data_IF_205858838327
#
_entry.id   IF_205858838327
#
_cell.length_a   1.000
_cell.length_b   1.000
_cell.length_c   1.000
_cell.angle_alpha   90.00
_cell.angle_beta   90.00
_cell.angle_gamma   90.00
#
_symmetry.space_group_name_H-M   'P 1'
#
loop_
_entity.id
_entity.type
_entity.pdbx_description
1 polymer ?
#
# COMPACT_ATOMS: atom_id res chain seq x y z
N UNK A 1 4.82 1.19 -18.31
CA UNK A 1 3.91 2.18 -17.94
C UNK A 1 3.42 2.06 -16.72
N UNK A 2 3.54 3.44 -16.00
CA UNK A 2 3.19 4.01 -15.10
C UNK A 2 2.42 5.16 -15.26
N UNK A 3 1.70 4.96 -14.54
CA UNK A 3 -0.35 5.67 -14.31
C UNK A 3 -0.10 6.69 -13.54
N UNK A 4 -0.98 7.67 -13.32
CA UNK A 4 -1.01 8.47 -11.43
C UNK A 4 -2.40 9.03 -11.89
N UNK A 5 -2.83 9.62 -10.81
CA UNK A 5 -4.14 10.79 -11.25
C UNK A 5 -3.58 11.91 -10.65
N UNK A 6 -3.65 12.78 -10.86
CA UNK A 6 -3.46 14.63 -10.22
C UNK A 6 -4.67 15.02 -10.69
N UNK A 7 -4.50 16.37 -9.48
CA UNK A 7 -5.69 17.10 -9.50
C UNK A 7 -5.48 18.23 -10.81
N UNK A 8 -6.06 18.89 -11.46
CA UNK A 8 -5.94 19.69 -12.55
C UNK A 8 -6.38 21.17 -12.41
N UNK A 9 -6.11 22.12 -12.66
CA UNK A 9 -6.18 23.55 -12.29
C UNK A 9 -7.93 23.55 -11.89
N UNK A 10 -8.87 23.19 -12.54
CA UNK A 10 -10.25 23.56 -11.66
C UNK A 10 -10.71 22.41 -10.97
N UNK A 11 -9.91 21.66 -10.67
CA UNK A 11 -10.19 20.62 -9.36
C UNK A 11 -10.53 19.28 -10.13
N UNK A 12 -10.68 19.31 -11.02
CA UNK A 12 -10.70 17.91 -12.29
C UNK A 12 -9.65 17.01 -12.11
N UNK A 13 -9.89 15.77 -12.31
CA UNK A 13 -8.51 14.40 -12.18
C UNK A 13 -8.45 14.67 -13.86
N UNK A 14 -6.88 15.03 -13.81
CA UNK A 14 -6.01 14.20 -15.00
C UNK A 14 -5.46 13.12 -15.12
N UNK A 15 -5.46 12.02 -15.69
CA UNK A 15 -4.46 10.72 -15.74
C UNK A 15 -3.38 10.84 -16.59
N UNK A 16 -2.22 10.70 -15.68
CA UNK A 16 -0.61 11.16 -16.29
C UNK A 16 -0.26 9.86 -16.68
N UNK A 17 0.12 9.40 -17.86
CA UNK A 17 0.77 7.95 -18.06
C UNK A 17 2.35 8.44 -18.61
N UNK A 18 3.34 7.70 -18.31
CA UNK A 18 4.58 7.35 -18.78
C UNK A 18 5.03 5.73 -19.55
N UNK A 19 6.35 6.20 -19.83
CA UNK A 19 6.47 4.34 -20.30
C UNK A 19 7.42 4.33 -19.12
N UNK A 20 8.53 5.05 -18.89
CA UNK A 20 9.51 4.45 -17.69
C UNK A 20 9.56 5.78 -16.57
N UNK A 21 10.21 5.98 -15.95
CA UNK A 21 10.76 6.30 -14.05
C UNK A 21 11.29 7.73 -15.16
N UNK A 22 12.03 7.67 -16.28
CA UNK A 22 12.35 8.78 -17.15
C UNK A 22 12.21 9.51 -18.08
N UNK A 23 11.28 8.99 -18.37
CA UNK A 23 10.09 9.75 -19.20
C UNK A 23 9.33 10.79 -18.99
N UNK A 24 9.11 12.17 -20.04
CA UNK A 24 7.83 12.55 -19.84
C UNK A 24 6.69 12.13 -20.06
N UNK A 25 6.19 12.80 -18.21
CA UNK A 25 4.50 12.40 -18.50
C UNK A 25 3.46 12.57 -19.32
N UNK A 26 2.45 12.22 -20.12
CA UNK A 26 1.63 12.67 -20.56
C UNK A 26 -0.12 12.81 -20.29
N UNK A 27 -0.34 13.75 -19.92
CA UNK A 27 -2.03 13.33 -20.10
C UNK A 27 -3.22 12.36 -21.06
N UNK A 28 -3.92 11.56 -20.31
CA UNK A 28 -4.49 10.78 -21.26
C UNK A 28 -5.72 11.41 -21.48
N UNK A 29 -5.67 11.31 -22.85
CA UNK A 29 -7.32 12.23 -23.33
C UNK A 29 -8.66 11.64 -23.44
N UNK A 30 -9.35 12.40 -22.48
CA UNK A 30 -10.60 12.18 -21.91
C UNK A 30 -10.46 10.92 -21.00
N UNK A 31 -9.45 10.99 -19.87
CA UNK A 31 -9.19 9.62 -19.47
C UNK A 31 -10.02 9.62 -18.36
N UNK A 32 -10.60 10.88 -18.05
CA UNK A 32 -11.64 10.69 -16.68
C UNK A 32 -10.98 10.50 -15.35
N UNK A 33 -11.02 8.92 -15.00
CA UNK A 33 -9.98 8.66 -14.11
C UNK A 33 -9.43 7.46 -14.02
N UNK A 34 -7.91 7.14 -13.26
CA UNK A 34 -7.97 5.64 -13.46
C UNK A 34 -8.82 4.27 -13.17
N UNK A 35 -9.91 4.89 -12.21
CA UNK A 35 -11.17 3.41 -12.19
C UNK A 35 -11.84 3.77 -13.23
N UNK A 36 -11.97 4.45 -13.86
CA UNK A 36 -13.04 4.17 -15.22
C UNK A 36 -12.77 3.36 -16.45
N UNK A 37 -10.69 4.02 -16.38
CA UNK A 37 -10.54 3.46 -17.66
C UNK A 37 -10.27 2.00 -17.18
N UNK A 38 -10.02 1.98 -16.00
CA UNK A 38 -9.57 0.14 -15.50
C UNK A 38 -11.22 -0.85 -15.53
N UNK A 39 -12.22 0.07 -15.22
CA UNK A 39 -13.55 -0.46 -15.26
C UNK A 39 -13.75 -0.69 -16.83
N UNK A 40 -13.83 0.18 -17.87
CA UNK A 40 -13.53 0.00 -19.28
C UNK A 40 -12.72 -1.33 -19.58
N UNK A 41 -11.37 -1.25 -19.43
CA UNK A 41 -10.41 -2.54 -19.53
C UNK A 41 -11.18 -4.13 -18.94
N UNK A 42 -11.79 -4.16 -18.06
CA UNK A 42 -11.97 -5.05 -17.17
C UNK A 42 -13.55 -5.28 -17.86
N UNK A 43 -14.34 -4.76 -18.13
CA UNK A 43 -15.56 -4.80 -18.63
C UNK A 43 -15.59 -5.68 -19.88
N UNK A 44 -14.84 -5.09 -20.34
CA UNK A 44 -14.46 -4.96 -21.92
C UNK A 44 -13.46 -5.91 -22.38
N UNK A 45 -12.89 -6.71 -21.81
CA UNK A 45 -11.81 -7.54 -22.42
C UNK A 45 -11.07 -7.38 -22.60
N UNK A 46 -10.35 -5.78 -22.39
CA UNK A 46 -8.57 -5.38 -22.62
C UNK A 46 -8.17 -5.21 -21.57
N UNK A 47 -6.79 -4.90 -22.32
CA UNK A 47 -5.35 -4.56 -21.03
C UNK A 47 -5.89 -2.97 -20.85
N UNK A 48 -5.76 -2.56 -19.70
CA UNK A 48 -5.50 -1.20 -19.48
C UNK A 48 -5.01 -0.27 -20.42
N UNK A 49 -3.80 -0.53 -20.40
CA UNK A 49 -2.56 -0.13 -21.78
C UNK A 49 -3.29 0.26 -23.00
N UNK A 50 -3.60 -1.02 -23.88
CA UNK A 50 -4.88 -0.60 -25.13
C UNK A 50 -5.89 0.38 -25.14
N UNK A 51 -6.66 0.21 -23.78
CA UNK A 51 -7.80 1.70 -23.57
C UNK A 51 -6.82 2.62 -23.52
N UNK A 52 -6.01 2.93 -22.72
CA UNK A 52 -5.26 4.36 -22.79
C UNK A 52 -4.45 4.60 -23.78
N UNK A 53 -4.21 3.80 -24.80
CA UNK A 53 -3.48 3.95 -26.14
C UNK A 53 -4.76 4.20 -27.47
N UNK A 54 -5.67 3.59 -26.90
CA UNK A 54 -7.02 4.11 -27.69
C UNK A 54 -7.53 6.05 -27.58
N UNK A 55 -7.09 6.18 -26.37
CA UNK A 55 -7.87 7.32 -26.03
C UNK A 55 -6.52 8.30 -26.48
N UNK A 56 -5.23 8.49 -26.44
CA UNK A 56 -4.18 9.06 -27.32
C UNK A 56 -3.58 9.56 -26.15
N UNK A 57 -2.45 10.39 -26.47
CA UNK A 57 -2.00 11.08 -24.96
C UNK A 57 -1.98 12.74 -25.72
N UNK A 58 -2.19 13.40 -24.57
CA UNK A 58 -1.90 15.27 -25.21
C UNK A 58 -1.03 15.58 -24.29
N UNK A 59 -1.05 17.08 -23.31
CA UNK A 59 0.11 17.57 -22.93
C UNK A 59 1.07 16.89 -22.36
N UNK A 60 1.84 17.52 -22.24
CA UNK A 60 3.65 16.85 -21.28
C UNK A 60 2.79 17.45 -19.84
N UNK A 61 2.98 16.42 -19.21
CA UNK A 61 3.18 17.11 -17.12
C UNK A 61 4.41 16.85 -16.81
N UNK A 62 4.28 17.60 -16.04
CA UNK A 62 5.89 17.68 -15.02
C UNK A 62 5.55 17.41 -13.92
N UNK A 63 5.47 15.76 -13.55
CA UNK A 63 5.10 15.38 -12.25
C UNK A 63 6.22 16.08 -11.14
N UNK A 64 7.21 16.53 -11.12
CA UNK A 64 7.68 16.91 -10.28
C UNK A 64 7.31 18.15 -9.52
N UNK A 65 6.81 19.05 -10.34
CA UNK A 65 6.38 20.38 -10.60
C UNK A 65 4.67 19.99 -9.60
N UNK A 66 3.93 18.94 -9.87
CA UNK A 66 2.54 18.23 -9.84
C UNK A 66 2.94 17.82 -8.69
N UNK A 67 4.08 17.40 -7.89
CA UNK A 67 4.45 16.54 -6.67
C UNK A 67 4.74 18.00 -5.57
N UNK A 68 5.86 18.78 -6.18
CA UNK A 68 6.18 20.33 -5.16
C UNK A 68 4.76 21.14 -5.24
N UNK A 69 4.00 20.81 -5.79
CA UNK A 69 2.44 21.72 -5.91
C UNK A 69 1.63 20.90 -4.98
N UNK A 70 1.60 19.73 -4.32
CA UNK A 70 1.16 19.00 -3.56
C UNK A 70 -0.25 18.48 -4.22
N UNK A 71 -0.43 18.68 -5.58
CA UNK A 71 -1.67 17.86 -6.45
C UNK A 71 -1.59 16.66 -7.10
N UNK A 72 -0.73 15.66 -6.03
CA UNK A 72 -1.18 14.10 -6.46
C UNK A 72 -2.58 14.14 -6.15
N UNK A 73 -3.13 13.05 -6.46
CA UNK A 73 -4.14 12.10 -5.98
C UNK A 73 -3.73 10.74 -5.48
N UNK A 74 -4.50 9.76 -5.01
CA UNK A 74 -3.79 8.48 -4.64
C UNK A 74 -4.68 8.02 -6.24
N UNK A 75 -3.69 7.14 -7.20
CA UNK A 75 -3.36 6.82 -8.04
C UNK A 75 -4.15 6.10 -8.89
N UNK A 76 -5.10 5.48 -7.93
CA UNK A 76 -6.61 5.31 -8.31
C UNK A 76 -7.66 5.55 -7.05
N UNK A 77 -8.63 6.33 -7.33
CA UNK A 77 -10.06 6.37 -6.31
C UNK A 77 -11.19 5.59 -7.38
N UNK A 78 -12.32 5.72 -5.81
CA UNK A 78 -13.73 5.26 -6.28
C UNK A 78 -14.55 6.31 -6.24
N UNK A 79 -15.46 6.88 -7.00
CA UNK A 79 -16.21 7.86 -6.97
C UNK A 79 -16.95 7.43 -5.58
N UNK A 80 -17.10 6.69 -4.60
CA UNK A 80 -18.05 6.54 -3.49
C UNK A 80 -16.43 5.65 -2.97
N UNK A 81 -15.77 6.82 -1.40
CA UNK A 81 -14.71 6.46 -0.89
C UNK A 81 -14.84 5.04 -0.27
N UNK A 82 -16.14 4.43 0.16
CA UNK A 82 -16.77 3.48 0.75
C UNK A 82 -16.20 1.84 0.38
N UNK A 83 -16.17 2.03 -1.33
CA UNK A 83 -15.75 1.03 -2.04
C UNK A 83 -14.30 1.07 -2.52
N UNK A 84 -13.93 1.58 -1.81
CA UNK A 84 -11.74 1.14 -2.18
C UNK A 84 -11.36 0.47 -1.00
N UNK A 85 -11.47 -0.49 -1.13
CA UNK A 85 -10.97 -1.32 0.06
C UNK A 85 -9.24 -1.06 0.54
N UNK A 86 -8.63 -0.62 1.63
CA UNK A 86 -7.40 -0.90 2.41
C UNK A 86 -7.23 -2.46 3.06
N UNK A 87 -6.47 -3.05 2.75
CA UNK A 87 -6.57 -4.62 3.16
C UNK A 87 -4.47 -4.68 2.61
N UNK A 88 -4.02 -5.49 3.60
CA UNK A 88 -3.01 -6.03 4.39
C UNK A 88 -2.33 -7.67 4.22
N UNK A 89 -1.42 -8.13 4.17
CA UNK A 89 -0.74 -9.33 4.84
C UNK A 89 0.31 -8.62 5.04
N UNK A 90 0.48 -9.70 6.66
CA UNK A 90 2.25 -9.66 7.34
C UNK A 90 2.35 -10.91 7.32
N UNK A 91 4.36 -10.84 7.78
CA UNK A 91 4.77 -12.02 7.78
C UNK A 91 5.32 -12.72 6.38
N UNK A 92 5.30 -11.86 5.18
CA UNK A 92 5.36 -12.16 3.89
C UNK A 92 6.70 -12.18 3.51
N UNK A 93 7.51 -11.59 4.01
CA UNK A 93 8.43 -11.26 3.55
C UNK A 93 10.27 -11.75 4.58
N UNK A 94 11.12 -12.45 3.91
CA UNK A 94 12.27 -13.20 5.02
C UNK A 94 12.43 -11.81 5.97
N UNK A 95 12.70 -12.45 6.89
CA UNK A 95 12.83 -11.93 8.30
C UNK A 95 11.78 -10.95 8.75
N UNK A 96 10.71 -11.16 8.01
CA UNK A 96 9.75 -10.74 8.99
C UNK A 96 9.04 -10.89 10.10
N UNK A 97 9.20 -12.28 10.57
CA UNK A 97 9.09 -12.80 12.14
C UNK A 97 10.28 -12.34 12.63
N UNK A 98 11.44 -12.28 12.73
CA UNK A 98 12.57 -12.14 13.44
C UNK A 98 12.38 -10.62 13.62
N UNK A 99 11.88 -9.49 12.72
CA UNK A 99 11.65 -8.13 12.83
C UNK A 99 10.59 -7.98 13.89
N UNK A 100 8.93 -8.81 14.06
CA UNK A 100 8.38 -9.16 15.13
C UNK A 100 8.84 -9.04 16.14
N UNK A 101 9.64 -10.20 15.92
CA UNK A 101 9.44 -10.84 17.37
C UNK A 101 10.68 -10.00 18.44
N UNK A 102 11.60 -9.21 17.17
CA UNK A 102 12.57 -8.07 18.09
C UNK A 102 11.45 -6.94 18.47
N UNK A 103 10.31 -7.07 17.82
CA UNK A 103 9.92 -5.69 18.91
C UNK A 103 9.23 -6.65 20.53
N UNK A 104 8.70 -7.96 20.20
CA UNK A 104 8.23 -8.46 21.07
C UNK A 104 8.94 -9.07 21.99
N UNK A 105 10.29 -9.54 22.21
CA UNK A 105 11.10 -9.83 22.86
C UNK A 105 11.77 -8.76 24.25
N UNK A 106 11.73 -7.69 23.79
CA UNK A 106 12.01 -6.80 24.82
C UNK A 106 11.31 -6.48 25.97
N UNK A 107 9.95 -7.43 25.87
CA UNK A 107 8.91 -7.47 26.93
C UNK A 107 8.94 -8.30 27.39
N UNK A 108 9.65 -9.84 26.97
CA UNK A 108 9.65 -10.84 28.01
C UNK A 108 11.36 -11.26 28.18
N UNK A 109 11.49 -11.30 29.37
CA UNK A 109 12.79 -12.37 29.40
C UNK A 109 12.87 -13.26 29.52
N UNK A 110 11.87 -13.77 30.09
CA UNK A 110 11.63 -15.55 29.80
C UNK A 110 10.93 -16.07 29.35
N UNK A 111 10.79 -16.86 28.05
CA UNK A 111 10.52 -18.26 27.98
C UNK A 111 11.16 -19.00 26.66
N UNK A 112 11.82 -19.94 26.98
CA UNK A 112 11.47 -21.51 26.56
C UNK A 112 11.42 -21.25 24.80
N UNK A 113 12.25 -22.77 24.49
CA UNK A 113 12.19 -22.94 22.82
C UNK A 113 10.30 -22.91 22.14
N UNK A 114 9.81 -22.13 22.57
CA UNK A 114 8.28 -22.33 22.05
C UNK A 114 7.99 -21.29 21.21
N UNK A 115 8.02 -21.35 19.35
CA UNK A 115 7.88 -20.65 18.39
C UNK A 115 6.93 -19.61 18.74
N UNK A 116 6.81 -18.67 18.84
CA UNK A 116 5.85 -17.76 18.93
C UNK A 116 4.60 -17.82 17.98
N UNK A 117 3.51 -17.02 17.79
CA UNK A 117 2.44 -17.23 16.82
C UNK A 117 2.66 -16.80 14.96
N UNK A 118 3.32 -15.48 15.16
CA UNK A 118 4.03 -15.14 14.24
C UNK A 118 5.36 -15.69 13.94
N UNK A 119 6.11 -16.41 14.25
CA UNK A 119 6.91 -17.55 14.02
C UNK A 119 6.39 -18.88 13.42
N UNK A 120 5.69 -19.27 13.78
CA UNK A 120 4.56 -20.49 13.51
C UNK A 120 4.13 -19.73 12.46
N UNK A 121 3.11 -18.85 12.00
CA UNK A 121 2.80 -18.32 10.55
C UNK A 121 3.78 -18.10 9.83
N UNK A 122 5.03 -17.75 9.83
CA UNK A 122 6.02 -17.20 8.84
C UNK A 122 6.59 -18.23 8.59
N UNK A 123 6.62 -19.31 9.63
CA UNK A 123 7.54 -20.79 9.01
C UNK A 123 6.56 -21.13 8.11
N UNK A 124 4.92 -21.38 8.63
CA UNK A 124 3.87 -21.87 7.35
C UNK A 124 4.35 -20.99 6.23
N UNK A 125 4.50 -20.01 6.49
CA UNK A 125 4.96 -19.24 4.67
C UNK A 125 5.91 -19.66 4.33
N UNK A 126 6.94 -19.79 4.96
CA UNK A 126 8.51 -20.49 3.84
C UNK A 126 8.32 -21.67 3.31
N UNK A 127 7.17 -22.99 4.12
CA UNK A 127 6.85 -24.11 3.98
C UNK A 127 5.87 -24.07 2.81
N UNK A 128 5.22 -23.52 2.75
CA UNK A 128 3.75 -23.18 1.97
C UNK A 128 3.43 -22.14 0.82
N UNK A 129 3.82 -21.00 1.15
CA UNK A 129 3.40 -19.63 0.73
C UNK A 129 3.91 -19.78 -0.40
N UNK A 130 4.94 -20.78 -1.28
CA UNK A 130 4.65 -20.86 -2.83
C UNK A 130 4.31 -22.09 -3.45
N UNK A 131 2.88 -22.09 -3.49
CA UNK A 131 2.70 -23.18 -4.25
C UNK A 131 3.12 -23.64 -5.44
N UNK A 132 2.92 -24.52 -5.77
CA UNK A 132 3.12 -25.09 -7.81
C UNK A 132 1.78 -24.23 -8.36
N UNK A 133 2.10 -23.59 -9.92
CA UNK A 133 1.51 -23.07 -10.51
C UNK A 133 -0.49 -24.27 -10.65
N UNK A 134 -1.60 -23.38 -10.14
CA UNK A 134 -2.72 -23.93 -10.10
C UNK A 134 -2.76 -24.53 -8.66
N UNK A 135 -1.87 -24.43 -8.01
CA UNK A 135 -2.45 -25.06 -6.83
C UNK A 135 -3.15 -24.01 -5.49
N UNK A 136 -3.56 -23.93 -4.23
CA UNK A 136 -3.39 -23.50 -3.10
C UNK A 136 -2.18 -23.51 -2.29
N UNK A 137 -1.66 -22.39 -1.72
CA UNK A 137 -0.61 -22.33 -0.43
C UNK A 137 -1.45 -22.04 0.93
N UNK A 138 -0.64 -22.14 1.23
CA UNK A 138 -0.93 -21.69 2.81
C UNK A 138 -1.51 -20.24 2.99
N UNK A 139 -2.64 -19.78 3.93
CA UNK A 139 -2.94 -18.68 4.49
C UNK A 139 -1.80 -17.77 4.86
N UNK A 140 -1.82 -16.46 4.60
CA UNK A 140 -1.14 -15.45 5.09
C UNK A 140 -2.03 -14.97 6.67
N UNK A 141 -1.13 -14.15 7.31
CA UNK A 141 -1.65 -13.23 8.27
C UNK A 141 -2.30 -12.22 6.93
N UNK A 142 -3.58 -11.92 8.00
CA UNK A 142 -4.26 -11.13 6.81
C UNK A 142 -5.11 -9.60 8.00
N UNK A 143 -5.19 -8.78 6.97
CA UNK A 143 -5.97 -7.69 8.04
C UNK A 143 -6.79 -6.56 7.09
N UNK A 144 -7.88 -6.24 7.60
CA UNK A 144 -8.38 -4.79 6.75
C UNK A 144 -7.73 -3.56 7.21
N UNK A 145 -7.51 -2.59 6.56
CA UNK A 145 -6.89 -1.11 7.49
C UNK A 145 -8.25 -0.53 7.25
N UNK A 146 -8.92 -0.39 6.34
CA UNK A 146 -10.05 0.58 5.70
C UNK A 146 -10.70 0.92 5.17
N UNK A 147 -10.91 2.19 4.58
CA UNK A 147 -11.57 2.00 3.34
C UNK A 147 -11.03 3.23 2.53
N UNK A 148 -11.34 3.94 1.49
CA UNK A 148 -11.04 4.99 0.45
C UNK A 148 -10.61 6.42 1.48
N UNK A 149 -11.65 6.75 2.32
CA UNK A 149 -11.48 7.73 3.39
C UNK A 149 -10.33 7.88 4.00
N UNK A 150 -10.09 6.27 4.00
CA UNK A 150 -8.07 6.38 4.97
C UNK A 150 -7.20 6.59 4.12
N UNK A 151 -7.64 6.59 2.68
CA UNK A 151 -6.60 6.28 1.60
C UNK A 151 -5.88 8.05 1.46
N UNK A 152 -4.68 8.30 1.79
CA UNK A 152 -3.82 9.74 2.04
C UNK A 152 -2.84 9.59 1.12
N UNK A 153 -3.59 10.79 0.16
CA UNK A 153 -2.46 11.16 -1.27
C UNK A 153 -1.23 11.14 -0.76
N UNK A 154 0.00 11.10 -2.47
CA UNK A 154 1.34 11.11 -2.04
C UNK A 154 1.56 12.49 -1.90
N UNK A 155 2.26 12.82 -0.92
CA UNK A 155 2.24 14.17 -0.52
C UNK A 155 1.74 14.59 0.98
N UNK A 156 0.91 14.45 0.64
CA UNK A 156 -0.37 14.57 2.07
C UNK A 156 0.10 14.03 3.23
N UNK A 157 -0.46 14.57 4.22
CA UNK A 157 -0.11 13.93 5.66
C UNK A 157 -0.94 12.47 5.91
N UNK A 158 -0.04 11.68 6.55
CA UNK A 158 -0.66 10.24 7.30
C UNK A 158 -0.79 11.05 8.53
N UNK A 159 -2.23 11.25 9.14
CA UNK A 159 -2.70 11.80 10.37
C UNK A 159 -3.14 10.53 11.41
N UNK A 160 -2.09 10.78 12.27
CA UNK A 160 -2.62 8.90 13.20
C UNK A 160 -3.66 10.11 14.33
N UNK A 161 -4.85 9.21 14.63
CA UNK A 161 -5.64 9.90 15.53
C UNK A 161 -5.02 10.18 16.86
N UNK A 162 -5.70 11.22 17.67
CA UNK A 162 -4.92 11.55 18.97
C UNK A 162 -4.80 10.54 19.60
N UNK A 163 -5.70 9.57 20.02
CA UNK A 163 -5.70 8.58 20.65
C UNK A 163 -4.48 7.29 20.66
N UNK A 164 -3.80 7.10 19.43
CA UNK A 164 -3.21 6.36 18.92
C UNK A 164 -1.82 6.49 19.67
N UNK A 165 -0.63 5.45 20.36
CA UNK A 165 0.43 5.24 20.90
C UNK A 165 1.76 5.51 20.45
N UNK A 166 1.38 5.77 18.66
CA UNK A 166 2.60 5.47 17.62
C UNK A 166 1.85 5.65 16.74
N UNK A 167 3.24 6.11 15.66
CA UNK A 167 2.68 6.77 14.04
C UNK A 167 3.95 6.29 13.24
N UNK A 168 3.93 4.98 12.63
CA UNK A 168 5.37 4.49 12.10
C UNK A 168 4.92 3.85 11.03
N UNK A 169 5.98 4.23 9.88
CA UNK A 169 6.07 3.92 8.63
C UNK A 169 6.06 2.04 8.48
N UNK A 170 5.57 1.11 7.67
CA UNK A 170 5.91 0.00 7.01
C UNK A 170 5.76 0.45 5.38
N UNK A 171 6.97 0.49 4.90
CA UNK A 171 7.22 0.64 3.35
C UNK A 171 6.60 -0.82 2.45
N UNK A 172 6.00 -0.83 1.81
CA UNK A 172 5.57 -1.83 1.71
C UNK A 172 5.22 -2.07 -0.57
N UNK A 173 5.34 -2.72 -1.14
CA UNK A 173 4.29 -3.04 -2.51
C UNK A 173 2.66 -3.09 -1.88
N UNK A 174 2.36 -2.52 -3.02
CA UNK A 174 0.61 -3.22 -3.23
C UNK A 174 0.01 -3.26 -4.40
N UNK A 175 -0.55 -4.83 -4.58
CA UNK A 175 -1.15 -4.48 -5.54
C UNK A 175 -2.63 -4.08 -5.99
N UNK A 176 -3.04 -3.28 -7.05
CA UNK A 176 -4.17 -2.47 -6.95
C UNK A 176 -5.14 -3.19 -8.32
N UNK A 177 -6.27 -3.48 -7.51
CA UNK A 177 -7.53 -4.05 -8.46
C UNK A 177 -8.40 -3.51 -8.47
N UNK A 178 -9.53 -3.87 -9.90
CA UNK A 178 -10.93 -3.50 -9.88
C UNK A 178 -11.45 -4.90 -9.65
N UNK A 179 -13.32 -4.67 -9.45
CA UNK A 179 -14.00 -5.99 -9.50
C UNK A 179 -14.58 -5.54 -11.00
N UNK A 180 -14.79 -6.52 -12.14
CA UNK A 180 -15.62 -5.95 -13.04
C UNK A 180 -17.29 -6.68 -12.71
N UNK A 181 -17.90 -6.20 -13.66
CA UNK A 181 -19.64 -6.46 -13.49
C UNK A 181 -20.04 -8.08 -13.67
N UNK A 182 -19.33 -8.63 -13.85
CA UNK A 182 -19.16 -10.10 -13.09
C UNK A 182 -18.95 -10.77 -11.69
N UNK A 183 -18.32 -9.61 -11.17
CA UNK A 183 -17.93 -10.36 -10.22
C UNK A 183 -16.29 -10.38 -10.19
N UNK A 184 -15.51 -10.69 -11.06
CA UNK A 184 -14.10 -11.59 -11.40
C UNK A 184 -12.76 -10.05 -11.26
N UNK A 185 -12.15 -10.22 -10.40
CA UNK A 185 -10.93 -9.35 -9.59
C UNK A 185 -10.33 -8.94 -10.76
N UNK A 186 -9.86 -7.83 -11.04
CA UNK A 186 -8.82 -7.94 -12.54
C UNK A 186 -7.17 -6.81 -11.70
N UNK A 187 -6.49 -7.25 -12.01
CA UNK A 187 -4.93 -6.67 -11.31
C UNK A 187 -4.96 -5.73 -12.41
N UNK A 188 -4.44 -4.30 -11.93
CA UNK A 188 -4.32 -3.04 -12.93
C UNK A 188 -2.77 -3.21 -12.89
N UNK A 189 -1.81 -3.21 -11.26
CA UNK A 189 -0.74 -3.26 -11.75
C UNK A 189 -0.16 -3.09 -10.13
N UNK A 190 0.92 -2.82 -9.62
CA UNK A 190 1.63 -2.59 -8.41
C UNK A 190 2.20 -0.90 -8.39
N UNK A 191 1.87 -0.46 -7.09
CA UNK A 191 2.22 0.62 -6.63
C UNK A 191 3.01 0.26 -5.12
N UNK A 192 4.18 1.59 -4.53
CA UNK A 192 4.36 1.50 -3.17
C UNK A 192 3.24 1.88 -2.88
N UNK A 193 3.83 1.28 -1.38
CA UNK A 193 2.61 1.79 -0.53
C UNK A 193 3.53 1.91 1.40
N UNK A 194 2.57 3.06 1.72
CA UNK A 194 3.19 3.00 3.21
C UNK A 194 1.36 2.69 4.10
N UNK A 195 1.87 1.25 4.94
CA UNK A 195 1.06 0.75 5.73
C UNK A 195 1.13 1.73 6.70
N UNK A 196 0.72 2.77 7.14
CA UNK A 196 0.90 3.22 8.33
C UNK A 196 0.44 2.62 9.41
N UNK A 197 0.84 1.91 10.56
CA UNK A 197 0.60 1.56 11.71
C UNK A 197 1.14 2.10 13.08
N UNK A 198 0.16 1.76 14.04
CA UNK A 198 0.69 2.18 15.18
C UNK A 198 1.40 0.77 16.42
N UNK A 199 2.52 0.52 15.77
CA UNK A 199 2.98 -0.71 16.64
C UNK A 199 3.01 -0.53 17.97
N UNK A 200 3.37 0.64 18.68
CA UNK A 200 3.09 0.54 20.24
C UNK A 200 1.64 -0.53 20.77
N UNK A 201 0.69 -0.02 20.00
CA UNK A 201 -0.34 -0.85 20.18
C UNK A 201 -0.64 -2.68 19.80
N UNK A 202 -0.12 -2.74 19.09
CA UNK A 202 -0.13 -4.37 18.51
C UNK A 202 0.98 -4.85 19.01
N UNK A 203 2.26 -4.40 20.15
CA UNK A 203 2.94 -4.99 20.93
C UNK A 203 2.42 -5.02 22.36
N UNK A 204 1.55 -4.18 22.80
CA UNK A 204 0.37 -4.38 24.34
C UNK A 204 0.06 -5.81 23.85
N UNK A 205 -0.65 -6.19 22.77
CA UNK A 205 -1.46 -7.48 22.67
C UNK A 205 -1.65 -7.66 21.09
N UNK A 206 -0.98 -9.02 21.09
CA UNK A 206 -1.04 -9.08 19.36
C UNK A 206 -2.65 -9.02 19.06
N UNK A 207 -3.49 -9.38 19.29
CA UNK A 207 -5.13 -9.52 19.43
C UNK A 207 -5.47 -7.91 18.93
N UNK A 208 -4.46 -6.92 19.17
CA UNK A 208 -4.84 -5.45 18.61
C UNK A 208 -4.51 -5.02 17.87
N UNK A 209 -3.83 -6.45 16.93
CA UNK A 209 -3.29 -6.45 15.36
C UNK A 209 -4.53 -5.20 14.63
N UNK A 210 -5.88 -6.08 14.72
CA UNK A 210 -6.75 -5.11 13.84
C UNK A 210 -7.00 -3.44 14.39
N UNK A 211 -6.77 -3.16 15.69
CA UNK A 211 -7.14 -1.94 15.69
C UNK A 211 -5.69 -0.93 15.39
N UNK A 212 -4.24 -1.81 15.80
CA UNK A 212 -2.81 -1.07 15.02
C UNK A 212 -2.92 -0.53 14.31
N UNK A 213 -3.80 -1.57 12.85
CA UNK A 213 -4.07 -1.48 11.35
C UNK A 213 -4.58 -0.26 11.23
N UNK A 214 -5.80 0.05 12.13
CA UNK A 214 -7.28 0.89 11.52
C UNK A 214 -6.24 2.33 11.91
N UNK A 215 -5.51 2.55 10.67
CA UNK A 215 -5.05 3.83 10.54
C UNK A 215 -4.75 4.27 8.77
N UNK A 216 -4.57 5.94 8.56
CA UNK A 216 -4.55 5.54 7.53
C UNK A 216 -3.33 5.12 6.36
N UNK A 217 -3.57 5.40 5.03
CA UNK A 217 -2.86 4.47 4.51
C UNK A 217 -2.52 5.39 3.02
N UNK A 218 -0.78 5.52 2.60
CA UNK A 218 -0.76 6.16 1.04
C UNK A 218 -0.12 4.96 -0.02
N UNK A 219 -0.33 5.28 -0.82
CA UNK A 219 -0.38 4.14 -2.22
C UNK A 219 0.49 5.18 -3.52
N UNK A 220 1.13 4.47 -4.40
CA UNK A 220 1.43 5.36 -5.66
C UNK A 220 2.75 6.26 -5.90
N UNK A 221 3.31 7.26 -5.70
CA UNK A 221 2.54 8.34 -6.97
C UNK A 221 1.49 7.47 -7.96
N UNK A 222 2.57 6.63 -8.34
CA UNK A 222 2.32 5.80 -9.68
C UNK A 222 1.88 4.57 -9.64
N UNK A 223 1.61 3.72 -10.89
CA UNK A 223 1.13 2.64 -10.04
C UNK A 223 1.88 2.14 -11.85
N UNK A 224 2.58 0.74 -11.08
CA UNK A 224 3.21 0.13 -12.46
C UNK A 224 1.95 -1.23 -12.81
N UNK A 225 1.48 -0.62 -14.63
CA UNK A 225 0.96 -1.27 -15.27
C UNK A 225 1.82 -2.72 -15.35
N UNK A 226 0.85 -3.85 -15.43
CA UNK A 226 1.36 -5.59 -15.73
C UNK A 226 1.97 -5.98 -14.62
N UNK A 227 3.17 -6.52 -14.86
CA UNK A 227 3.80 -7.44 -14.05
C UNK A 227 4.91 -6.64 -12.80
N UNK A 228 4.97 -7.20 -11.32
CA UNK A 228 5.87 -6.56 -10.65
C UNK A 228 7.46 -7.32 -11.15
N UNK A 229 8.28 -7.00 -10.91
CA UNK A 229 9.87 -7.67 -10.90
C UNK A 229 9.69 -8.32 -9.90
N UNK A 230 10.54 -9.83 -10.17
CA UNK A 230 10.54 -10.51 -9.02
C UNK A 230 11.05 -10.00 -7.51
N UNK A 231 12.39 -9.14 -8.00
CA UNK A 231 13.37 -8.43 -7.20
C UNK A 231 13.41 -7.17 -7.26
N UNK A 232 12.66 -6.74 -6.26
CA UNK A 232 12.34 -4.91 -5.85
C UNK A 232 13.46 -4.73 -4.91
N UNK A 233 14.68 -3.81 -4.81
CA UNK A 233 15.26 -3.11 -4.33
C UNK A 233 14.90 -1.70 -4.39
N UNK A 234 15.19 -1.18 -2.81
CA UNK A 234 14.70 -0.09 -2.89
C UNK A 234 14.98 0.72 -1.17
N UNK A 235 14.28 1.84 -1.15
CA UNK A 235 15.71 2.15 0.29
C UNK A 235 14.13 3.07 0.84
N UNK A 236 14.14 2.64 2.29
CA UNK A 236 12.85 3.65 3.17
C UNK A 236 13.58 4.17 4.11
N UNK A 237 13.06 5.30 3.76
CA UNK A 237 13.56 7.15 5.09
C UNK A 237 12.93 7.63 5.99
N UNK A 238 13.30 8.46 7.11
CA UNK A 238 12.22 9.18 7.75
C UNK A 238 13.54 10.20 7.79
N UNK A 239 12.47 11.50 7.34
CA UNK A 239 13.96 12.84 7.46
C UNK A 239 12.64 13.64 8.26
N UNK A 240 13.59 14.08 9.44
CA UNK A 240 13.23 15.23 10.16
C UNK A 240 14.24 16.59 9.53
N UNK A 241 12.99 17.60 9.22
CA UNK A 241 13.33 18.85 8.69
C UNK A 241 14.89 18.11 7.59
N UNK A 242 15.80 18.82 7.43
CA UNK A 242 17.06 18.29 6.50
C UNK A 242 17.82 16.98 6.76
N UNK A 243 17.35 16.62 8.30
CA UNK A 243 18.47 15.52 8.41
C UNK A 243 17.60 14.19 8.06
N UNK A 244 18.15 13.40 7.64
CA UNK A 244 17.74 11.69 7.45
C UNK A 244 18.43 11.04 9.33
N UNK A 245 17.32 11.11 9.41
CA UNK A 245 16.66 10.34 11.07
C UNK A 245 17.11 8.23 11.29
N UNK A 246 16.77 8.20 9.68
CA UNK A 246 16.21 6.94 9.44
C UNK A 246 16.79 6.19 8.46
N UNK A 247 17.44 5.36 7.83
CA UNK A 247 17.77 5.14 6.36
C UNK A 247 18.06 3.38 6.42
N UNK A 248 16.94 1.86 5.37
CA UNK A 248 17.45 0.84 5.07
C UNK A 248 17.26 1.02 3.83
N UNK A 249 17.69 -0.05 3.21
CA UNK A 249 17.05 -0.65 2.43
C UNK A 249 15.92 -1.55 2.62
N UNK A 250 14.49 -1.33 1.26
CA UNK A 250 13.40 -1.87 1.00
C UNK A 250 13.56 -2.94 -0.03
N UNK A 251 13.66 -4.28 0.32
CA UNK A 251 13.37 -5.08 -0.31
C UNK A 251 12.10 -6.16 -0.36
N UNK A 252 11.86 -6.23 -1.50
CA UNK A 252 10.27 -7.06 -2.13
C UNK A 252 10.21 -7.71 -2.90
N UNK A 253 9.23 -8.16 -3.58
CA UNK A 253 8.77 -8.82 -4.28
C UNK A 253 8.84 -10.54 -4.48
N UNK A 254 9.03 -11.46 -5.25
CA UNK A 254 8.65 -12.56 -5.16
C UNK A 254 9.77 -13.65 -4.67
N UNK A 255 11.23 -13.07 -5.20
CA UNK A 255 12.23 -13.56 -4.69
C UNK A 255 12.80 -13.07 -3.61
N UNK A 256 12.15 -11.98 -2.57
CA UNK A 256 12.28 -11.63 -1.18
C UNK A 256 11.08 -12.25 -0.05
N UNK A 257 10.24 -12.98 -0.70
CA UNK A 257 8.70 -13.31 -0.21
C UNK A 257 9.01 -15.00 0.17
N UNK A 258 8.56 -15.15 0.94
CA UNK A 258 7.96 -16.12 1.59
C UNK A 258 6.62 -16.61 0.74
N UNK A 259 5.81 -15.66 0.29
CA UNK A 259 4.39 -16.19 -0.63
C UNK A 259 4.83 -15.68 -2.02
N UNK A 260 3.70 -16.24 -2.87
CA UNK A 260 3.73 -15.90 -4.20
C UNK A 260 2.88 -14.96 -4.26
N UNK A 261 2.64 -13.69 -5.23
CA UNK A 261 1.68 -12.90 -5.15
C UNK A 261 -0.12 -13.52 -5.56
N UNK A 262 0.04 -14.71 -6.38
CA UNK A 262 -1.12 -15.31 -6.67
C UNK A 262 -1.50 -15.71 -5.48
N UNK A 263 -0.77 -16.23 -4.51
CA UNK A 263 -1.33 -17.19 -3.57
C UNK A 263 -2.16 -16.02 -2.29
N UNK A 264 -1.57 -14.75 -2.29
CA UNK A 264 -1.70 -13.56 -1.35
C UNK A 264 -2.91 -13.13 -2.00
N UNK A 265 -3.38 -13.12 -3.26
CA UNK A 265 -4.31 -12.56 -4.31
C UNK A 265 -5.88 -13.70 -3.95
N UNK A 266 -5.13 -15.12 -3.96
CA UNK A 266 -6.11 -16.05 -3.92
C UNK A 266 -6.86 -15.92 -2.37
N UNK A 267 -5.63 -15.91 -1.62
CA UNK A 267 -6.48 -16.05 0.21
C UNK A 267 -7.42 -14.22 0.68
N UNK A 268 -6.91 -13.29 -0.73
CA UNK A 268 -7.78 -11.69 -0.22
C UNK A 268 -9.20 -12.50 -1.19
N UNK A 269 -9.05 -12.55 -1.86
CA UNK A 269 -10.76 -12.73 -3.29
C UNK A 269 -10.95 -14.25 -2.98
N UNK A 270 -10.51 -14.92 -2.51
CA UNK A 270 -11.95 -16.21 -2.11
C UNK A 270 -12.96 -16.11 -1.53
N UNK A 271 -13.05 -14.77 -0.53
CA UNK A 271 -13.72 -14.49 0.02
C UNK A 271 -14.78 -13.51 -0.86
N UNK A 272 -16.17 -13.77 -1.01
CA UNK A 272 -17.39 -13.28 -2.13
C UNK A 272 -17.21 -11.81 -1.26
N UNK A 273 -17.15 -11.34 0.18
CA UNK A 273 -17.33 -9.92 0.18
C UNK A 273 -16.08 -9.40 -0.43
N UNK A 274 -15.44 -9.27 -0.84
CA UNK A 274 -14.15 -8.83 -1.53
C UNK A 274 -14.17 -9.29 -2.82
N UNK A 275 -15.51 -9.24 -3.59
CA UNK A 275 -15.95 -9.33 -5.17
C UNK A 275 -17.09 -8.79 -5.56
N UNK A 276 -17.31 -7.52 -4.96
CA UNK A 276 -19.07 -6.51 -4.66
C UNK A 276 -18.29 -5.84 -6.68
N UNK A 277 -18.83 -6.16 -7.51
CA UNK A 277 -19.08 -5.34 -8.68
C UNK A 277 -19.08 -3.85 -8.98
N UNK A 278 -17.32 -3.29 -9.26
CA UNK A 278 -17.09 -2.10 -8.93
C UNK A 278 -16.47 -1.56 -8.08
N UNK A 279 -15.75 -2.29 -7.28
CA UNK A 279 -15.68 -2.10 -5.56
C UNK A 279 -13.72 -2.04 -6.44
N UNK A 280 -12.94 -1.09 -5.43
CA UNK A 280 -11.73 -1.04 -5.88
C UNK A 280 -10.70 -2.16 -4.60
N UNK A 281 -9.29 -2.42 -4.88
CA UNK A 281 -8.86 -3.24 -3.71
C UNK A 281 -7.47 -2.60 -4.04
N UNK A 282 -6.61 -1.68 -3.03
CA UNK A 282 -5.51 -1.50 -2.59
C UNK A 282 -5.21 -2.69 -1.67
N UNK A 283 -4.14 -3.95 -1.87
CA UNK A 283 -4.06 -5.30 -1.15
C UNK A 283 -2.33 -4.96 -1.31
N UNK A 284 -1.61 -4.59 0.26
CA UNK A 284 -0.32 -4.36 0.95
C UNK A 284 0.19 -5.48 1.30
N UNK A 285 0.96 -6.26 0.73
CA UNK A 285 2.36 -7.47 0.57
C UNK A 285 2.81 -7.93 1.88
N UNK A 286 2.89 -6.42 2.91
CA UNK A 286 3.70 -6.64 4.03
C UNK A 286 5.40 -6.10 3.43
N UNK A 287 6.20 -6.38 4.72
CA UNK A 287 7.49 -5.99 4.76
C UNK A 287 8.40 -6.36 5.82
N UNK A 288 9.79 -6.72 5.57
CA UNK A 288 10.45 -6.84 6.49
C UNK A 288 11.08 -5.28 7.50
N UNK A 289 10.91 -4.31 6.55
CA UNK A 289 11.66 -3.09 6.64
C UNK A 289 11.02 -2.22 7.96
N UNK A 290 11.04 -2.01 8.94
CA UNK A 290 10.14 -0.72 9.83
C UNK A 290 11.51 -0.47 10.74
N UNK A 291 10.82 1.10 10.75
CA UNK A 291 11.87 1.94 11.42
C UNK A 291 11.98 1.80 13.35
N UNK A 292 10.49 1.83 13.61
CA UNK A 292 9.90 0.84 14.89
C UNK A 292 11.00 -0.24 15.60
N UNK A 293 11.50 -1.47 15.00
CA UNK A 293 12.75 -2.25 15.21
C UNK A 293 13.54 -1.87 15.57
N UNK A 294 14.17 -0.33 15.10
CA UNK A 294 15.59 0.28 15.40
C UNK A 294 15.46 1.07 16.71
N UNK A 295 13.98 1.65 17.20
CA UNK A 295 13.88 1.81 17.97
C UNK A 295 13.73 3.77 17.84
N UNK A 296 12.98 3.73 16.48
CA UNK A 296 12.76 5.17 16.15
C UNK A 296 11.59 5.84 16.67
N UNK A 297 11.62 6.98 16.90
CA UNK A 297 10.06 7.12 17.42
C UNK A 297 9.76 8.60 16.83
N UNK A 298 8.92 8.40 15.21
CA UNK A 298 8.15 9.33 14.21
C UNK A 298 7.52 10.44 15.04
N UNK A 299 7.70 12.08 14.71
CA UNK A 299 7.17 12.85 15.09
C UNK A 299 6.49 13.21 14.32
N UNK A 300 5.52 14.54 14.79
CA UNK A 300 5.04 15.60 13.99
C UNK A 300 5.71 16.15 13.06
N UNK A 301 5.49 15.99 11.29
CA UNK A 301 6.51 16.48 10.81
C UNK A 301 7.59 16.08 10.01
N UNK A 302 7.94 14.65 10.73
CA UNK A 302 8.58 13.95 10.19
C UNK A 302 8.28 13.60 8.86
N UNK A 303 8.80 13.36 7.76
CA UNK A 303 8.58 12.93 6.29
C UNK A 303 8.94 11.15 6.29
N UNK A 304 8.05 10.09 5.64
CA UNK A 304 8.85 9.27 5.55
C UNK A 304 8.57 9.34 3.92
N UNK A 305 10.08 8.16 3.51
CA UNK A 305 9.97 8.50 2.23
C UNK A 305 10.62 7.05 1.29
N UNK A 306 9.60 6.51 0.99
CA UNK A 306 9.68 5.14 0.14
C UNK A 306 9.61 5.28 -1.30
N UNK A 307 11.10 4.22 -1.56
CA UNK A 307 11.90 4.58 -3.28
C UNK A 307 12.36 3.40 -3.85
N UNK A 308 11.97 3.31 -4.66
CA UNK A 308 12.33 2.24 -5.59
C UNK A 308 12.34 2.47 -7.16
N UNK A 309 13.45 2.43 -7.64
CA UNK A 309 13.47 3.39 -9.26
C UNK A 309 12.68 3.07 -10.19
N UNK A 310 12.21 1.90 -10.19
CA UNK A 310 11.32 1.19 -11.55
C UNK A 310 9.79 1.62 -10.99
N UNK A 311 9.35 1.95 -10.03
CA UNK A 311 8.09 2.47 -10.08
C UNK A 311 8.30 3.78 -9.82
N UNK A 312 8.75 4.65 -10.48
CA UNK A 312 8.95 6.62 -10.57
C UNK A 312 8.83 6.86 -9.23
N UNK A 313 8.18 8.03 -9.18
CA UNK A 313 8.58 9.25 -8.52
C UNK A 313 8.46 8.36 -6.44
N UNK A 314 8.70 8.70 -5.98
CA UNK A 314 9.04 8.01 -4.20
C UNK A 314 7.90 8.66 -3.87
N UNK A 315 7.40 7.43 -2.85
CA UNK A 315 6.13 8.05 -2.29
C UNK A 315 6.86 8.70 -1.17
N UNK A 316 6.16 9.63 -0.72
CA UNK A 316 6.58 10.38 0.71
C UNK A 316 4.83 11.00 1.35
N UNK A 317 4.99 10.68 2.60
CA UNK A 317 4.02 11.32 3.06
C UNK A 317 4.62 12.04 4.88
N UNK A 318 4.26 13.18 4.83
CA UNK A 318 4.64 13.82 6.75
C UNK A 318 3.76 12.84 7.58
N UNK A 319 3.98 12.88 8.84
CA UNK A 319 3.58 12.51 9.94
C UNK A 319 2.69 14.02 10.83
N UNK A 320 1.25 13.68 10.62
CA UNK A 320 0.43 14.52 11.58
C UNK A 320 -0.02 13.90 12.39
N UNK A 321 -0.81 14.95 13.35
CA UNK A 321 -1.39 14.09 15.04
C UNK A 321 -2.70 14.61 14.28
N UNK A 322 -4.12 14.20 14.87
CA UNK A 322 -5.29 14.56 14.84
C UNK A 322 -5.34 15.21 16.35
N UNK A 323 -6.32 16.44 16.32
CA UNK A 323 -6.35 16.69 17.42
C UNK A 323 -7.84 15.84 17.97
N UNK A 324 -7.77 16.20 19.42
CA UNK A 324 -8.47 15.13 20.27
C UNK A 324 -10.04 15.39 19.78
N UNK A 325 -10.63 14.43 19.60
CA UNK A 325 -12.05 14.16 19.83
C UNK A 325 -12.92 13.73 20.69
N UNK A 326 -14.18 14.40 21.26
CA UNK A 326 -15.04 13.26 21.90
C UNK A 326 -16.23 12.67 21.04
N UNK A 327 -15.97 11.23 21.07
CA UNK A 327 -17.11 10.68 20.65
C UNK A 327 -18.31 10.13 21.67
N UNK A 328 -19.98 10.61 21.55
CA UNK A 328 -20.71 10.32 21.71
C UNK A 328 -21.87 9.43 21.53
N UNK A 329 -22.17 8.53 21.54
CA UNK A 329 -23.33 7.50 21.02
C UNK A 329 -24.71 8.45 21.29
N UNK A 330 -25.68 8.55 20.69
CA UNK A 330 -26.85 9.04 21.08
C UNK A 330 -28.23 8.31 20.75
N UNK A 331 -28.60 8.20 21.36
CA UNK A 331 -30.37 7.33 21.51
C UNK A 331 -31.06 7.92 20.75
N UNK A 332 -31.77 7.49 19.51
CA UNK A 332 -32.74 7.80 18.62
C UNK A 332 -34.04 7.99 19.64
#
# INVERSE_FOLDING_TARGET
MLISQIKGSNGEIIVAVRNGPGDIAKAVVNGGSVYKLAMEAADGGKSLASVIEARGLGEAIDLEKVYAEGRFLPPITHPDAAHLHLTGTGLTHLGSAATRDSMHKKTTEAAEETLTDSMKMFKMGIEGGKPKEGEKGVQPEWFYKGNGYGAAAPGAALVSPSFALDGGEEPEMAGIYVIAKDGTPFRIGFALSNEFSDHVTERINYLYLAHSKLRPASFGPEIRIGTAPDDIRGTSRIKRGDKVIFEKPFLSGEANMSHTFANLEYHHFKYGLFRAPGDVHVHMFGTATLSFAEGIKPEAGDVFEIEVAEFGLPLRNSLAVAAEETVAVRQL
#
